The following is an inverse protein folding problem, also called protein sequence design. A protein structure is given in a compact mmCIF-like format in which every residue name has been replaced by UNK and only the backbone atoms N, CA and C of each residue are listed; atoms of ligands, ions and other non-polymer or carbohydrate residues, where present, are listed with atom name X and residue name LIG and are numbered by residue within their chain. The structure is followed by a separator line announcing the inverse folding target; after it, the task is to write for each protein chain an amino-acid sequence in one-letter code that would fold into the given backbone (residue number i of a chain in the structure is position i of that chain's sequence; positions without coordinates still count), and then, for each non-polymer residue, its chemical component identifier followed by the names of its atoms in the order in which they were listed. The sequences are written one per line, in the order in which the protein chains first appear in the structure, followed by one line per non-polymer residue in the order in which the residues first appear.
data_IF_140753774666
#
_entry.id   IF_140753774666
#
_cell.length_a   1.000
_cell.length_b   1.000
_cell.length_c   1.000
_cell.angle_alpha   90.00
_cell.angle_beta   90.00
_cell.angle_gamma   90.00
#
_symmetry.space_group_name_H-M   'P 1'
#
loop_
_entity.id
_entity.type
_entity.pdbx_description
1 polymer ?
#
# COMPACT_ATOMS: atom_id res chain seq x y z
N UNK A 1 43.89 -21.94 -66.10
CA UNK A 1 42.78 -22.50 -66.82
C UNK A 1 42.02 -23.20 -65.25
N UNK A 2 42.88 -24.33 -64.19
CA UNK A 2 42.17 -25.24 -63.46
C UNK A 2 41.87 -24.43 -62.35
N UNK A 3 42.37 -23.64 -61.82
CA UNK A 3 41.96 -22.96 -60.47
C UNK A 3 40.88 -22.11 -60.70
N UNK A 4 40.50 -21.46 -61.82
CA UNK A 4 39.56 -20.94 -62.53
C UNK A 4 38.07 -21.51 -62.30
N UNK A 5 38.49 -23.20 -62.67
CA UNK A 5 37.35 -24.49 -62.30
C UNK A 5 36.94 -24.06 -60.86
N UNK A 6 37.84 -24.97 -59.88
CA UNK A 6 37.58 -25.00 -58.52
C UNK A 6 37.19 -23.46 -57.88
N UNK A 7 37.00 -22.13 -58.51
CA UNK A 7 36.63 -21.14 -58.13
C UNK A 7 35.25 -20.95 -58.67
N UNK A 8 34.85 -21.78 -59.36
CA UNK A 8 33.42 -22.04 -60.34
C UNK A 8 32.60 -22.71 -59.53
N UNK A 9 33.22 -23.89 -59.36
CA UNK A 9 32.85 -25.27 -58.38
C UNK A 9 32.50 -24.55 -57.24
N UNK A 10 33.41 -23.96 -56.51
CA UNK A 10 32.81 -23.37 -54.96
C UNK A 10 31.95 -22.18 -55.17
N UNK A 11 31.78 -21.56 -56.17
CA UNK A 11 30.52 -20.64 -56.20
C UNK A 11 29.33 -21.06 -56.04
N UNK A 12 29.68 -22.02 -56.95
CA UNK A 12 28.25 -23.19 -57.67
C UNK A 12 27.61 -23.82 -55.88
N UNK A 13 28.25 -24.10 -55.74
CA UNK A 13 27.96 -24.85 -54.38
C UNK A 13 27.35 -23.97 -53.33
N UNK A 14 28.20 -22.97 -53.23
CA UNK A 14 27.46 -21.28 -52.07
C UNK A 14 26.01 -21.51 -52.66
N UNK A 15 25.83 -21.23 -53.82
CA UNK A 15 25.01 -20.71 -54.89
C UNK A 15 23.28 -21.12 -54.37
N UNK A 16 24.09 -22.80 -54.62
CA UNK A 16 22.98 -24.01 -54.36
C UNK A 16 22.17 -23.84 -52.68
N UNK A 17 23.21 -23.37 -52.13
CA UNK A 17 23.20 -23.55 -50.55
C UNK A 17 22.17 -22.32 -50.09
N UNK A 18 22.73 -21.08 -50.70
CA UNK A 18 21.47 -20.19 -50.75
C UNK A 18 20.33 -20.23 -51.40
N UNK A 19 20.12 -20.60 -52.57
CA UNK A 19 19.16 -20.63 -53.14
C UNK A 19 18.07 -21.96 -52.28
N UNK A 20 18.69 -22.97 -51.72
CA UNK A 20 17.84 -23.81 -51.07
C UNK A 20 17.64 -23.36 -49.65
N UNK A 21 18.14 -22.01 -49.50
CA UNK A 21 17.38 -21.32 -47.59
C UNK A 21 16.84 -20.71 -48.00
N UNK A 22 16.87 -19.91 -49.23
CA UNK A 22 16.12 -18.15 -49.45
C UNK A 22 14.57 -18.98 -50.48
N UNK A 23 14.84 -20.29 -51.32
CA UNK A 23 13.19 -20.25 -51.91
C UNK A 23 12.94 -21.84 -51.60
N UNK A 24 13.66 -22.45 -50.37
CA UNK A 24 13.35 -23.82 -50.10
C UNK A 24 13.62 -24.77 -51.44
N UNK A 25 13.07 -26.07 -51.44
CA UNK A 25 12.99 -27.48 -52.35
C UNK A 25 12.00 -26.81 -53.33
N UNK A 26 11.53 -25.72 -53.44
CA UNK A 26 10.61 -25.12 -54.64
C UNK A 26 10.90 -24.30 -54.87
N UNK A 27 11.42 -24.06 -56.74
CA UNK A 27 12.11 -23.56 -57.17
C UNK A 27 11.31 -22.67 -57.93
N UNK A 28 9.75 -23.15 -57.82
CA UNK A 28 8.44 -22.83 -58.89
C UNK A 28 8.00 -21.26 -58.22
N UNK A 29 8.23 -20.80 -56.94
CA UNK A 29 8.25 -19.28 -56.26
C UNK A 29 9.08 -18.39 -56.70
N UNK A 30 8.40 -17.53 -57.35
CA UNK A 30 8.91 -16.28 -58.19
C UNK A 30 9.68 -15.61 -56.75
N UNK A 31 10.24 -14.38 -56.87
CA UNK A 31 10.87 -13.60 -55.93
C UNK A 31 9.97 -12.89 -54.95
N UNK A 32 10.51 -13.99 -53.62
CA UNK A 32 10.13 -13.59 -52.45
C UNK A 32 10.18 -12.33 -52.05
N UNK A 33 9.57 -11.28 -51.74
CA UNK A 33 9.79 -10.16 -50.72
C UNK A 33 10.12 -10.63 -49.57
N UNK A 34 11.43 -11.77 -49.08
CA UNK A 34 11.07 -12.01 -47.76
C UNK A 34 11.82 -10.72 -46.68
N UNK A 35 12.24 -9.97 -47.38
CA UNK A 35 12.43 -8.15 -46.40
C UNK A 35 11.11 -7.57 -46.08
N UNK A 36 10.20 -7.49 -47.50
CA UNK A 36 8.39 -7.48 -47.00
C UNK A 36 8.22 -8.20 -45.66
N UNK A 37 8.27 -9.14 -45.75
CA UNK A 37 7.36 -10.04 -45.04
C UNK A 37 8.12 -10.21 -43.44
N UNK A 38 9.32 -10.10 -43.47
CA UNK A 38 9.81 -9.58 -42.25
C UNK A 38 10.08 -8.83 -41.71
N UNK A 39 9.80 -7.77 -42.52
CA UNK A 39 9.48 -6.55 -41.71
C UNK A 39 7.74 -6.50 -40.98
N UNK A 40 6.99 -6.95 -42.13
CA UNK A 40 5.71 -7.57 -41.36
C UNK A 40 5.45 -8.35 -40.14
N UNK A 41 6.42 -8.92 -39.83
CA UNK A 41 6.32 -9.68 -38.49
C UNK A 41 7.00 -9.11 -37.20
N UNK A 42 8.33 -8.18 -38.00
CA UNK A 42 8.53 -7.36 -36.98
C UNK A 42 7.74 -6.18 -36.56
N UNK A 43 6.48 -5.61 -37.47
CA UNK A 43 5.87 -4.35 -36.95
C UNK A 43 4.18 -5.47 -36.69
N UNK A 44 4.12 -6.58 -36.78
CA UNK A 44 3.09 -7.76 -35.97
C UNK A 44 3.46 -7.98 -34.73
N UNK A 45 4.97 -8.58 -34.46
CA UNK A 45 5.77 -8.67 -32.99
C UNK A 45 5.46 -7.10 -32.16
N UNK A 46 6.43 -6.06 -32.39
CA UNK A 46 5.91 -5.18 -31.96
C UNK A 46 4.68 -4.23 -31.53
N UNK A 47 3.83 -4.70 -32.33
CA UNK A 47 2.35 -4.54 -31.70
C UNK A 47 1.60 -5.47 -30.89
N UNK A 48 2.22 -6.56 -31.13
CA UNK A 48 1.41 -7.37 -29.76
C UNK A 48 2.03 -7.18 -28.72
N UNK A 49 3.90 -6.85 -28.41
CA UNK A 49 4.55 -6.67 -27.12
C UNK A 49 4.06 -4.85 -26.60
N UNK A 50 3.32 -3.66 -27.64
CA UNK A 50 3.05 -2.61 -27.27
C UNK A 50 1.70 -2.72 -26.59
N UNK A 51 0.73 -3.69 -27.18
CA UNK A 51 -0.53 -3.97 -26.75
C UNK A 51 -0.27 -4.92 -25.68
N UNK A 52 0.29 -5.63 -25.15
CA UNK A 52 0.44 -6.35 -24.13
C UNK A 52 1.17 -5.17 -22.97
N UNK A 53 2.32 -4.18 -22.81
CA UNK A 53 2.86 -3.83 -22.10
C UNK A 53 1.28 -2.39 -21.79
N UNK A 54 0.90 -1.74 -22.73
CA UNK A 54 -0.61 -1.03 -22.72
C UNK A 54 -1.76 -1.61 -21.50
N UNK A 55 -1.77 -3.11 -21.71
CA UNK A 55 -3.06 -3.81 -20.91
C UNK A 55 -2.39 -3.77 -19.83
N UNK A 56 -0.62 -4.14 -19.26
CA UNK A 56 -0.34 -4.07 -18.23
C UNK A 56 -0.52 -2.94 -17.22
N UNK A 57 0.30 -1.56 -17.84
CA UNK A 57 0.14 -0.26 -17.34
C UNK A 57 -2.02 -0.07 -16.88
N UNK A 58 -2.44 -0.34 -18.30
CA UNK A 58 -3.91 -0.06 -17.69
C UNK A 58 -4.86 -1.32 -16.65
N UNK A 59 -4.14 -2.23 -16.11
CA UNK A 59 -4.62 -3.11 -14.96
C UNK A 59 -3.91 -2.60 -13.64
N UNK A 60 -2.81 -2.12 -14.21
CA UNK A 60 -1.97 -1.59 -12.89
C UNK A 60 -3.23 -0.58 -12.32
N UNK A 61 -3.01 0.79 -13.44
CA UNK A 61 -3.90 1.32 -12.74
C UNK A 61 -4.97 1.72 -12.58
N UNK A 62 -6.00 0.41 -12.96
CA UNK A 62 -7.15 -0.08 -12.31
C UNK A 62 -7.30 -0.73 -11.13
N UNK A 63 -6.20 -1.15 -10.37
CA UNK A 63 -5.85 -1.29 -9.20
C UNK A 63 -5.85 0.22 -8.30
N UNK A 64 -5.10 0.75 -8.80
CA UNK A 64 -4.91 2.25 -7.86
C UNK A 64 -6.09 3.10 -7.94
N UNK A 65 -7.10 3.15 -9.35
CA UNK A 65 -8.20 3.61 -9.27
C UNK A 65 -9.47 3.04 -8.58
N UNK A 66 -9.28 1.48 -7.72
CA UNK A 66 -9.99 1.15 -7.14
C UNK A 66 -9.84 1.47 -5.47
N UNK A 67 -8.22 1.61 -5.38
CA UNK A 67 -7.64 2.50 -4.28
C UNK A 67 -7.91 3.31 -3.75
N UNK A 68 -8.20 4.00 -5.23
CA UNK A 68 -8.82 5.65 -5.08
C UNK A 68 -10.15 6.04 -4.88
N UNK A 69 -10.83 4.90 -5.25
CA UNK A 69 -12.25 4.67 -5.45
C UNK A 69 -13.33 4.48 -3.72
N UNK A 70 -12.08 3.97 -2.79
CA UNK A 70 -12.31 3.44 -1.14
C UNK A 70 -12.39 4.88 -0.69
N UNK A 71 -14.02 5.12 -0.22
CA UNK A 71 -14.07 6.26 0.60
C UNK A 71 -13.32 7.00 1.93
N UNK A 72 -12.77 5.28 2.55
CA UNK A 72 -11.51 5.46 3.52
C UNK A 72 -10.41 6.05 3.48
N UNK A 73 -9.98 5.87 2.32
CA UNK A 73 -8.78 6.45 1.69
C UNK A 73 -8.90 7.73 1.33
N UNK A 74 -9.51 8.63 0.75
CA UNK A 74 -10.12 9.87 0.27
C UNK A 74 -9.81 10.46 1.57
N UNK A 75 -10.90 10.32 2.72
CA UNK A 75 -11.92 10.35 3.88
C UNK A 75 -10.32 10.80 5.36
N UNK A 76 -9.41 9.71 5.18
CA UNK A 76 -8.07 9.55 5.68
C UNK A 76 -6.89 10.50 5.17
N UNK A 77 -7.10 10.79 3.98
CA UNK A 77 -5.73 11.47 3.36
C UNK A 77 -5.87 13.00 3.28
N UNK A 78 -7.52 13.17 2.94
CA UNK A 78 -7.72 15.00 2.77
C UNK A 78 -9.04 15.19 3.88
N UNK A 79 -8.38 15.15 4.67
CA UNK A 79 -9.20 16.35 5.82
C UNK A 79 -8.24 17.55 5.87
N UNK A 80 -8.74 18.35 4.93
CA UNK A 80 -8.29 19.42 3.89
C UNK A 80 -7.74 20.31 5.49
N UNK A 81 -6.35 21.17 4.99
CA UNK A 81 -5.84 21.88 6.69
C UNK A 81 -6.77 22.88 6.76
N UNK A 82 -7.78 23.48 5.67
CA UNK A 82 -9.04 24.70 6.21
C UNK A 82 -9.95 23.93 7.33
N UNK A 83 -10.12 22.75 7.26
CA UNK A 83 -11.22 22.00 7.67
C UNK A 83 -10.74 21.51 9.20
N UNK A 84 -9.04 21.41 9.24
CA UNK A 84 -8.21 21.07 10.56
C UNK A 84 -8.57 22.79 11.13
N UNK A 85 -8.22 23.80 10.37
CA UNK A 85 -7.86 24.73 11.67
C UNK A 85 -9.64 25.03 11.69
N UNK A 86 -10.52 25.02 10.65
CA UNK A 86 -11.97 25.13 11.54
C UNK A 86 -11.87 24.58 12.31
N UNK A 87 -11.73 23.02 12.80
CA UNK A 87 -11.84 22.33 13.75
C UNK A 87 -11.36 22.89 15.30
N UNK A 88 -10.08 23.68 14.47
CA UNK A 88 -9.39 24.07 15.88
C UNK A 88 -9.75 25.34 16.38
N UNK A 89 -10.51 25.88 15.55
CA UNK A 89 -11.23 27.45 16.02
C UNK A 89 -11.96 26.98 16.71
N UNK A 90 -13.29 26.52 15.73
CA UNK A 90 -14.49 25.87 16.79
C UNK A 90 -14.29 24.93 18.06
N UNK A 91 -13.41 24.44 18.32
CA UNK A 91 -12.99 23.94 19.80
C UNK A 91 -12.07 24.76 20.62
N UNK A 92 -11.58 26.17 20.10
CA UNK A 92 -10.84 26.75 20.66
C UNK A 92 -10.77 26.72 22.10
N UNK A 93 -12.55 27.09 22.69
CA UNK A 93 -13.04 27.36 24.06
C UNK A 93 -12.88 26.14 25.01
N UNK A 94 -12.54 25.04 24.06
CA UNK A 94 -13.37 23.88 25.00
C UNK A 94 -12.15 23.29 24.92
N UNK A 95 -10.79 22.85 24.33
CA UNK A 95 -9.50 22.49 24.56
C UNK A 95 -8.94 23.11 26.06
N UNK A 96 -9.03 24.06 26.17
CA UNK A 96 -8.24 25.15 27.82
C UNK A 96 -9.47 24.52 29.02
N UNK A 97 -11.20 24.28 28.24
CA UNK A 97 -11.93 23.98 29.69
C UNK A 97 -11.85 22.74 29.98
N UNK A 98 -11.24 21.86 29.31
CA UNK A 98 -11.05 20.17 29.30
C UNK A 98 -9.90 20.30 29.85
N UNK A 99 -8.66 20.72 29.26
CA UNK A 99 -6.91 20.60 29.71
C UNK A 99 -7.35 20.94 31.64
N UNK A 100 -7.96 22.31 31.57
CA UNK A 100 -7.84 22.63 32.99
C UNK A 100 -8.65 21.72 33.94
N UNK A 101 -9.99 21.11 33.48
CA UNK A 101 -10.72 20.15 34.13
C UNK A 101 -10.03 18.83 34.82
N UNK A 102 -8.78 18.61 33.77
CA UNK A 102 -7.98 17.40 33.69
C UNK A 102 -6.74 17.40 34.36
N UNK A 103 -6.38 18.63 34.50
CA UNK A 103 -5.46 18.90 35.42
C UNK A 103 -6.44 19.20 36.73
N UNK A 104 -7.35 19.36 36.80
CA UNK A 104 -8.25 18.89 38.10
C UNK A 104 -8.48 17.79 38.43
N UNK A 105 -8.66 16.75 37.73
CA UNK A 105 -8.78 15.35 38.13
C UNK A 105 -7.54 15.18 38.69
N UNK A 106 -6.18 15.07 37.80
CA UNK A 106 -5.09 14.69 38.04
C UNK A 106 -4.60 14.97 39.48
N UNK A 107 -5.01 16.33 39.96
CA UNK A 107 -4.84 16.91 41.34
C UNK A 107 -5.33 15.97 42.24
N UNK A 108 -6.70 15.86 41.91
CA UNK A 108 -7.60 14.55 42.85
C UNK A 108 -7.10 13.25 42.86
N UNK A 109 -6.74 12.68 41.98
CA UNK A 109 -6.06 11.63 41.95
C UNK A 109 -5.12 10.81 43.31
N UNK A 110 -3.96 11.57 43.16
CA UNK A 110 -3.40 11.11 44.92
C UNK A 110 -4.39 10.97 46.09
N UNK A 111 -5.24 11.65 46.21
CA UNK A 111 -6.40 11.84 47.68
C UNK A 111 -6.59 10.73 47.07
N UNK A 112 -7.50 9.60 46.31
CA UNK A 112 -7.81 8.42 46.47
C UNK A 112 -7.07 7.57 46.60
N UNK A 113 -5.90 7.49 46.54
CA UNK A 113 -4.83 6.89 47.41
C UNK A 113 -4.43 7.31 48.47
N UNK A 114 -4.68 8.24 48.96
CA UNK A 114 -4.37 8.88 50.34
C UNK A 114 -4.40 7.52 51.49
N UNK A 115 -3.57 8.05 52.44
CA UNK A 115 -3.43 6.57 53.79
C UNK A 115 -4.46 6.68 54.24
N UNK A 116 -5.49 7.88 54.56
CA UNK A 116 -6.30 8.25 55.06
C UNK A 116 -7.84 7.44 54.91
N UNK A 117 -7.99 7.19 53.50
CA UNK A 117 -8.64 6.79 52.58
C UNK A 117 -8.65 4.75 53.50
N UNK A 118 -7.65 3.96 53.27
CA UNK A 118 -6.99 2.99 53.40
C UNK A 118 -7.02 3.00 55.01
N UNK A 119 -7.17 3.98 55.94
CA UNK A 119 -7.13 3.45 57.83
C UNK A 119 -8.37 3.39 58.05
N UNK A 120 -9.40 3.79 56.79
CA UNK A 120 -10.99 3.88 57.33
C UNK A 120 -11.25 2.64 58.06
N UNK A 121 -11.09 1.18 57.64
CA UNK A 121 -11.83 0.13 57.95
C UNK A 121 -11.20 -0.06 59.82
N UNK A 122 -9.66 0.27 59.62
CA UNK A 122 -9.37 0.01 61.26
C UNK A 122 -9.76 1.48 62.42
N UNK A 123 -9.90 3.02 61.45
CA UNK A 123 -10.81 3.64 62.67
C UNK A 123 -12.15 2.88 62.74
N UNK A 124 -12.90 2.77 62.27
CA UNK A 124 -14.14 2.03 62.33
C UNK A 124 -14.62 0.72 63.18
N UNK A 125 -13.13 -0.08 63.04
CA UNK A 125 -13.28 -1.20 64.33
C UNK A 125 -12.77 -0.49 65.70
N UNK A 126 -12.06 0.57 65.64
CA UNK A 126 -11.81 1.01 66.90
C UNK A 126 -12.90 2.13 67.56
N UNK A 127 -13.55 2.33 66.78
CA UNK A 127 -14.99 2.96 66.85
C UNK A 127 -16.17 2.12 67.70
N UNK A 128 -16.23 1.19 66.78
CA UNK A 128 -17.47 -0.05 67.48
C UNK A 128 -16.47 -0.59 68.55
N UNK A 129 -15.39 -0.67 68.73
CA UNK A 129 -15.33 -0.78 70.28
C UNK A 129 -15.66 0.57 71.31
N UNK A 130 -15.34 1.57 71.15
CA UNK A 130 -15.48 2.40 71.88
C UNK A 130 -17.40 2.90 72.26
N UNK A 131 -17.75 2.48 71.02
CA UNK A 131 -19.15 2.68 70.99
C UNK A 131 -19.91 1.51 71.82
N UNK A 132 -19.41 -0.01 71.53
CA UNK A 132 -19.87 -0.31 72.48
C UNK A 132 -19.49 -0.57 74.27
N UNK A 133 -18.38 0.12 74.31
CA UNK A 133 -17.98 0.51 76.15
C UNK A 133 -18.85 1.48 76.31
N UNK A 134 -19.05 2.86 75.63
CA UNK A 134 -19.91 3.42 75.86
C UNK A 134 -21.64 2.98 76.20
N UNK A 135 -22.02 1.83 75.82
CA UNK A 135 -23.54 1.85 75.53
C UNK A 135 -23.84 1.33 77.12
N UNK A 136 -22.24 0.38 77.38
CA UNK A 136 -22.03 -0.40 78.69
C UNK A 136 -22.33 0.65 79.91
N UNK A 137 -21.61 1.78 79.26
CA UNK A 137 -21.01 2.83 80.67
C UNK A 137 -22.24 3.97 80.84
N UNK A 138 -23.47 3.77 79.51
CA UNK A 138 -25.04 4.22 80.21
C UNK A 138 -25.88 3.39 80.35
N UNK A 139 -25.78 2.34 80.07
CA UNK A 139 -26.91 1.17 80.80
C UNK A 139 -26.36 0.67 82.12
N UNK A 140 -24.98 1.22 82.90
CA UNK A 140 -25.16 0.73 84.20
C UNK A 140 -25.28 2.17 85.32
#
# INVERSE_FOLDING_TARGET
MAARAVELEGLQWRLEELERRVFGGDRARGPRKMADELVKVQVTLSNIAGKRERIKILFKKIEDVIKYLDPQYIDRMAVPDAMKLQFILSEEQFIPSRAALLEQVKNIQPILDGASIQAIPDHAAKLQRLSQIHIQQQVA
#
